data_IF_916151359544
#
_entry.id   IF_916151359544
#
_cell.length_a   1.000
_cell.length_b   1.000
_cell.length_c   1.000
_cell.angle_alpha   90.00
_cell.angle_beta   90.00
_cell.angle_gamma   90.00
#
_symmetry.space_group_name_H-M   'P 1'
#
loop_
_entity.id
_entity.type
_entity.pdbx_description
1 polymer ?
#
# COMPACT_ATOMS: atom_id res chain seq x y z
N UNK A 1 17.00 13.52 1.24
CA UNK A 1 15.76 13.31 0.30
C UNK A 1 16.41 13.99 -1.12
N UNK A 2 16.41 13.50 -2.31
CA UNK A 2 16.37 14.33 -2.98
C UNK A 2 15.31 15.33 -3.67
N UNK A 3 15.72 16.37 -3.72
CA UNK A 3 14.41 17.62 -3.97
C UNK A 3 13.60 17.18 -5.00
N UNK A 4 14.16 17.47 -6.53
CA UNK A 4 13.43 16.79 -7.36
C UNK A 4 12.75 15.76 -7.37
N UNK A 5 13.64 15.08 -6.96
CA UNK A 5 12.51 13.65 -6.62
C UNK A 5 11.02 13.55 -5.80
N UNK A 6 11.00 14.39 -4.77
CA UNK A 6 10.11 14.95 -4.01
C UNK A 6 9.06 15.53 -4.50
N UNK A 7 9.23 16.63 -5.52
CA UNK A 7 9.01 17.75 -6.26
C UNK A 7 7.69 16.53 -7.26
N UNK A 8 8.71 15.98 -8.10
CA UNK A 8 8.35 14.57 -9.03
C UNK A 8 6.92 13.82 -8.11
N UNK A 9 7.48 13.56 -7.08
CA UNK A 9 6.11 12.67 -6.31
C UNK A 9 5.06 13.60 -6.01
N UNK A 10 4.96 14.76 -5.38
CA UNK A 10 3.94 15.43 -5.15
C UNK A 10 3.57 15.70 -6.49
N UNK A 11 3.73 16.39 -7.21
CA UNK A 11 2.99 16.52 -8.28
C UNK A 11 2.30 15.69 -9.68
N UNK A 12 3.25 14.33 -9.51
CA UNK A 12 2.60 13.54 -10.27
C UNK A 12 1.39 12.48 -9.39
N UNK A 13 1.73 12.61 -7.64
CA UNK A 13 1.02 11.77 -7.27
C UNK A 13 -0.49 12.81 -6.91
N UNK A 14 -0.74 14.05 -7.33
CA UNK A 14 -1.50 14.90 -6.74
C UNK A 14 -2.09 14.32 -8.10
N UNK A 15 -1.85 14.29 -9.27
CA UNK A 15 -2.19 14.25 -10.81
C UNK A 15 -3.10 12.68 -10.70
N UNK A 16 -2.36 11.78 -10.19
CA UNK A 16 -2.62 10.68 -10.18
C UNK A 16 -3.57 10.66 -8.79
N UNK A 17 -3.84 10.89 -7.76
CA UNK A 17 -5.22 11.41 -7.12
C UNK A 17 -6.37 11.84 -7.51
N UNK A 18 -6.16 12.79 -8.27
CA UNK A 18 -7.44 13.09 -9.30
C UNK A 18 -7.90 12.63 -10.05
N UNK A 19 -7.06 12.09 -11.08
CA UNK A 19 -7.47 10.78 -12.09
C UNK A 19 -8.30 9.93 -11.09
N UNK A 20 -7.20 9.11 -10.04
CA UNK A 20 -8.04 7.71 -9.27
C UNK A 20 -9.52 8.52 -8.81
N UNK A 21 -9.55 9.70 -8.29
CA UNK A 21 -10.86 10.32 -7.59
C UNK A 21 -11.85 9.77 -8.44
N UNK A 22 -11.78 10.66 -9.72
CA UNK A 22 -13.00 10.92 -10.62
C UNK A 22 -13.38 9.04 -10.97
N UNK A 23 -11.98 8.34 -11.45
CA UNK A 23 -12.41 6.60 -11.29
C UNK A 23 -13.41 6.35 -10.52
N UNK A 24 -12.95 6.17 -9.32
CA UNK A 24 -13.44 6.43 -7.99
C UNK A 24 -15.33 6.00 -7.79
N UNK A 25 -15.20 7.52 -7.80
CA UNK A 25 -16.57 8.30 -7.51
C UNK A 25 -17.78 7.83 -8.81
N UNK A 26 -17.09 7.98 -9.92
CA UNK A 26 -18.15 7.30 -11.03
C UNK A 26 -18.38 6.18 -11.14
N UNK A 27 -17.33 5.14 -10.63
CA UNK A 27 -17.56 3.56 -10.30
C UNK A 27 -18.75 3.58 -8.86
N UNK A 28 -18.62 4.36 -7.77
CA UNK A 28 -19.69 4.49 -6.96
C UNK A 28 -20.79 4.93 -7.51
N UNK A 29 -20.94 6.06 -8.44
CA UNK A 29 -21.88 6.74 -9.11
C UNK A 29 -23.10 5.67 -9.65
N UNK A 30 -22.40 4.87 -10.75
CA UNK A 30 -22.31 4.19 -12.04
C UNK A 30 -22.63 2.35 -11.47
N UNK A 31 -21.74 2.07 -10.86
CA UNK A 31 -21.09 0.14 -10.37
C UNK A 31 -21.84 0.41 -9.33
N UNK A 32 -23.36 -0.44 -8.99
CA UNK A 32 -23.82 -0.85 -7.57
C UNK A 32 -22.68 -1.63 -6.89
N UNK A 33 -21.63 -1.49 -6.68
CA UNK A 33 -20.08 -2.29 -6.20
C UNK A 33 -20.47 -1.70 -4.41
N UNK A 34 -20.29 -2.82 -3.55
CA UNK A 34 -19.77 -2.89 -2.17
C UNK A 34 -18.71 -1.51 -2.30
N UNK A 35 -19.43 0.04 -1.68
CA UNK A 35 -18.23 0.62 -1.24
C UNK A 35 -16.78 0.19 -0.66
N UNK A 36 -17.10 -0.71 -0.12
CA UNK A 36 -15.69 -0.46 0.85
C UNK A 36 -14.82 -1.75 -0.27
N UNK A 37 -15.16 -2.34 -1.38
CA UNK A 37 -13.84 -3.25 -1.95
C UNK A 37 -13.39 -1.74 -3.02
N UNK A 38 -14.42 -0.85 -3.78
CA UNK A 38 -13.76 0.19 -4.44
C UNK A 38 -13.32 0.93 -3.44
N UNK A 39 -13.26 1.28 -2.49
CA UNK A 39 -12.31 2.46 -1.72
C UNK A 39 -11.06 1.62 -1.19
N UNK A 40 -10.92 0.05 -1.23
CA UNK A 40 -9.91 -0.34 -0.96
C UNK A 40 -9.40 -0.25 -2.44
N UNK A 41 -9.81 -0.61 -3.54
CA UNK A 41 -9.07 -0.42 -4.71
C UNK A 41 -8.96 0.89 -5.17
N UNK A 42 -9.19 2.17 -4.48
CA UNK A 42 -8.65 3.14 -5.12
C UNK A 42 -7.28 3.28 -4.03
N UNK A 43 -7.40 3.30 -2.71
CA UNK A 43 -6.43 3.34 -1.81
C UNK A 43 -5.14 2.57 -2.22
N UNK A 44 -5.81 1.31 -2.91
CA UNK A 44 -4.31 0.11 -3.15
C UNK A 44 -3.80 0.57 -4.60
N UNK A 45 -4.86 1.21 -5.43
CA UNK A 45 -3.93 1.72 -6.97
C UNK A 45 -3.30 3.10 -6.62
N UNK A 46 -3.72 3.86 -5.61
CA UNK A 46 -2.92 5.25 -5.19
C UNK A 46 -1.68 4.55 -4.71
N UNK A 47 -2.00 3.79 -3.58
CA UNK A 47 -0.34 3.37 -3.11
C UNK A 47 0.79 2.69 -4.38
N UNK A 48 -0.01 1.74 -5.10
CA UNK A 48 1.00 1.63 -6.02
C UNK A 48 1.42 2.87 -6.95
N UNK A 49 0.44 3.26 -7.37
CA UNK A 49 1.15 4.40 -8.28
C UNK A 49 2.30 5.38 -7.06
N UNK A 50 2.28 5.57 -6.28
CA UNK A 50 3.36 6.31 -5.58
C UNK A 50 4.13 5.30 -5.11
N UNK A 51 4.36 4.11 -4.96
CA UNK A 51 5.02 3.25 -5.03
C UNK A 51 6.10 3.61 -6.33
N UNK A 52 5.65 3.43 -7.11
CA UNK A 52 6.23 3.60 -8.81
C UNK A 52 6.98 4.60 -8.74
N UNK A 53 6.29 5.94 -8.03
CA UNK A 53 7.27 7.41 -7.86
C UNK A 53 8.15 7.30 -6.72
N UNK A 54 7.91 6.36 -5.87
CA UNK A 54 9.32 6.31 -5.03
C UNK A 54 10.05 5.89 -6.05
N UNK A 55 10.03 5.15 -6.30
CA UNK A 55 11.51 4.37 -7.32
C UNK A 55 11.65 5.63 -8.43
N UNK A 56 10.99 6.23 -9.41
CA UNK A 56 11.23 6.64 -10.09
C UNK A 56 12.37 8.29 -9.28
N UNK A 57 11.57 8.70 -8.15
CA UNK A 57 12.25 9.65 -7.59
C UNK A 57 13.36 9.61 -6.56
N UNK A 58 13.22 8.17 -6.24
CA UNK A 58 15.16 7.34 -6.01
C UNK A 58 14.89 8.03 -4.43
N UNK A 59 13.43 8.10 -4.00
CA UNK A 59 13.19 8.36 -2.12
C UNK A 59 13.37 6.94 -1.82
N UNK A 60 14.52 7.04 -0.82
CA UNK A 60 15.14 6.02 -0.28
C UNK A 60 14.86 6.34 1.65
N UNK A 61 13.88 7.44 1.97
CA UNK A 61 13.60 7.16 3.55
C UNK A 61 11.97 6.70 3.52
N UNK A 62 11.95 5.54 4.32
CA UNK A 62 10.91 4.91 4.29
C UNK A 62 9.94 5.89 4.83
N UNK A 63 10.01 6.90 6.26
CA UNK A 63 9.34 7.64 6.86
C UNK A 63 9.38 8.72 5.61
N UNK A 64 10.48 9.47 5.46
CA UNK A 64 10.66 10.52 4.65
C UNK A 64 9.25 10.52 3.35
N UNK A 65 9.22 9.15 2.84
CA UNK A 65 8.46 8.30 1.79
C UNK A 65 6.64 8.58 1.84
N UNK A 66 6.31 8.06 3.01
CA UNK A 66 5.17 7.89 3.68
C UNK A 66 5.02 9.33 4.23
N UNK A 67 5.47 9.91 4.61
CA UNK A 67 5.57 11.64 4.79
C UNK A 67 5.16 12.60 3.53
N UNK A 68 5.94 12.33 2.53
CA UNK A 68 5.07 12.67 1.25
C UNK A 68 3.92 12.10 0.43
N UNK A 69 3.41 11.19 0.98
CA UNK A 69 2.81 10.24 0.53
C UNK A 69 0.65 10.33 1.47
N UNK A 70 1.96 11.13 2.82
CA UNK A 70 -0.08 11.82 3.78
C UNK A 70 -0.37 12.99 2.63
N UNK A 71 0.06 14.43 2.35
CA UNK A 71 -0.59 14.96 1.72
C UNK A 71 -1.20 14.65 0.45
N UNK A 72 -0.31 13.59 -0.50
CA UNK A 72 -1.51 13.38 -1.37
C UNK A 72 -2.53 12.45 -0.85
N UNK A 73 -2.57 11.19 0.00
CA UNK A 73 -3.36 10.79 0.54
C UNK A 73 -4.64 11.84 1.32
N UNK A 74 -4.63 12.55 1.76
CA UNK A 74 -5.67 13.82 2.23
C UNK A 74 -5.92 14.52 1.02
N UNK A 75 -5.37 15.23 -0.20
CA UNK A 75 -5.92 15.37 -1.65
C UNK A 75 -6.53 14.45 -2.00
N UNK A 76 -6.46 13.39 -2.02
CA UNK A 76 -7.34 12.10 -2.56
C UNK A 76 -8.24 12.20 -1.78
N UNK A 77 -8.58 12.36 -0.83
CA UNK A 77 -9.87 12.18 0.20
C UNK A 77 -10.52 13.16 0.35
N UNK A 78 -9.83 14.58 -0.03
CA UNK A 78 -10.51 15.70 -0.38
C UNK A 78 -11.13 15.95 -1.88
N UNK A 79 -10.34 15.33 -2.66
CA UNK A 79 -10.94 15.30 -4.42
C UNK A 79 -12.19 14.22 -4.29
N UNK A 80 -12.10 13.04 -3.66
CA UNK A 80 -13.34 12.18 -3.93
C UNK A 80 -14.56 13.03 -3.77
N UNK A 81 -14.24 13.39 -2.67
CA UNK A 81 -16.07 14.48 -1.97
C UNK A 81 -16.19 15.32 -3.10
N UNK A 82 -14.89 16.47 -3.33
CA UNK A 82 -15.24 17.24 -4.35
C UNK A 82 -16.30 16.73 -5.73
N UNK A 83 -15.39 15.80 -5.99
CA UNK A 83 -15.97 15.55 -7.67
C UNK A 83 -17.31 14.54 -7.34
N UNK A 84 -17.77 13.91 -6.06
CA UNK A 84 -18.95 13.17 -5.42
C UNK A 84 -19.79 14.91 -5.65
N UNK A 85 -19.42 15.76 -4.66
CA UNK A 85 -20.56 16.69 -4.72
C UNK A 85 -20.71 17.39 -5.84
N UNK A 86 -19.86 17.69 -7.01
CA UNK A 86 -20.01 18.48 -8.21
C UNK A 86 -21.28 17.32 -8.96
N UNK A 87 -21.22 15.87 -8.64
CA UNK A 87 -22.12 15.03 -9.87
C UNK A 87 -23.47 14.89 -9.25
N UNK A 88 -23.55 14.90 -7.60
CA UNK A 88 -24.41 15.32 -6.68
C UNK A 88 -25.57 16.85 -7.06
N UNK A 89 -24.67 17.92 -7.55
CA UNK A 89 -25.18 18.79 -7.86
C UNK A 89 -25.56 19.02 -9.02
N UNK A 90 -24.70 18.39 -10.17
CA UNK A 90 -25.60 17.72 -11.49
C UNK A 90 -26.78 17.08 -11.75
N UNK A 91 -27.05 16.20 -10.52
CA UNK A 91 -28.20 15.09 -11.02
C UNK A 91 -29.30 16.16 -10.09
N UNK A 92 -29.27 17.49 -9.63
CA UNK A 92 -30.38 18.15 -9.85
C UNK A 92 -31.08 17.54 -8.42
N UNK A 93 -30.53 17.11 -7.15
CA UNK A 93 -30.97 16.19 -6.19
C UNK A 93 -31.65 17.50 -5.21
N UNK A 94 -32.62 17.42 -5.22
CA UNK A 94 -33.58 17.59 -4.19
C UNK A 94 -33.20 17.10 -2.66
N UNK A 95 -33.19 17.85 -1.43
CA UNK A 95 -33.02 16.77 -0.34
C UNK A 95 -33.98 16.17 0.10
N UNK A 96 -33.64 15.17 -0.21
CA UNK A 96 -34.92 13.66 0.70
C UNK A 96 -35.33 12.76 -0.84
N UNK A 97 -34.48 12.65 -2.15
CA UNK A 97 -34.61 11.69 -3.07
C UNK A 97 -33.44 10.83 -3.22
N UNK A 98 -33.82 10.01 -4.12
CA UNK A 98 -32.12 9.02 -4.46
C UNK A 98 -31.80 9.70 -6.05
N UNK A 99 -31.17 10.40 -5.39
CA UNK A 99 -30.20 11.45 -6.29
C UNK A 99 -28.92 10.36 -7.24
N UNK A 100 -28.38 9.34 -6.39
CA UNK A 100 -27.69 8.45 -6.89
C UNK A 100 -28.08 7.41 -7.73
N UNK A 101 -27.10 7.64 -8.98
CA UNK A 101 -27.74 6.66 -9.77
C UNK A 101 -28.51 7.36 -11.22
N UNK A 102 -28.65 9.04 -11.05
CA UNK A 102 -29.99 9.24 -11.93
C UNK A 102 -29.01 8.57 -13.46
N UNK A 103 -29.04 8.54 -14.48
CA UNK A 103 -28.47 8.36 -15.66
C UNK A 103 -28.72 9.38 -16.91
N UNK A 104 -27.53 10.05 -16.52
CA UNK A 104 -27.04 11.40 -17.14
C UNK A 104 -27.14 12.68 -16.77
N UNK A 105 -26.64 12.36 -15.00
CA UNK A 105 -26.45 13.62 -14.66
C UNK A 105 -24.80 14.64 -15.17
N UNK A 106 -25.59 15.84 -15.53
CA UNK A 106 -23.74 16.18 -16.07
C UNK A 106 -22.43 16.29 -14.93
N UNK A 107 -21.74 16.48 -15.39
CA UNK A 107 -20.46 17.19 -14.04
C UNK A 107 -20.16 18.21 -13.84
N UNK A 108 -20.65 19.41 -13.03
CA UNK A 108 -20.75 20.71 -13.08
C UNK A 108 -19.31 20.81 -12.52
N UNK A 109 -18.52 21.30 -13.63
CA UNK A 109 -16.89 21.56 -13.50
C UNK A 109 -17.31 23.49 -12.34
N UNK A 110 -17.57 23.96 -12.94
CA UNK A 110 -18.05 24.95 -11.94
C UNK A 110 -18.05 25.03 -10.35
N UNK A 111 -18.90 24.59 -10.16
CA UNK A 111 -19.07 24.00 -8.68
C UNK A 111 -17.76 22.96 -7.99
N UNK A 112 -17.21 21.99 -8.83
CA UNK A 112 -16.53 21.12 -8.66
C UNK A 112 -14.76 22.28 -8.22
N UNK A 113 -15.01 23.06 -9.29
CA UNK A 113 -13.47 24.23 -8.64
C UNK A 113 -13.86 25.16 -7.65
N UNK A 114 -15.48 25.67 -7.65
CA UNK A 114 -15.33 25.92 -6.32
C UNK A 114 -15.24 25.66 -5.18
N UNK A 115 -15.49 24.03 -5.06
CA UNK A 115 -15.38 23.12 -3.90
C UNK A 115 -13.99 23.24 -3.38
N UNK A 116 -13.22 23.23 -4.79
CA UNK A 116 -11.75 23.11 -4.74
C UNK A 116 -11.50 23.93 -3.79
N UNK A 117 -10.89 25.23 -4.61
CA UNK A 117 -10.93 26.56 -4.05
C UNK A 117 -11.02 26.61 -2.89
N UNK A 118 -11.97 26.21 -1.95
CA UNK A 118 -13.09 27.13 -0.69
C UNK A 118 -13.35 25.45 0.45
N UNK A 119 -12.33 24.63 0.78
CA UNK A 119 -12.92 23.92 1.85
C UNK A 119 -13.67 23.86 3.01
N UNK A 120 -14.25 24.83 3.46
CA UNK A 120 -15.16 25.39 4.51
C UNK A 120 -16.28 24.90 3.64
N UNK A 121 -16.58 25.30 2.16
CA UNK A 121 -17.75 25.39 1.72
C UNK A 121 -18.13 23.62 1.40
N UNK A 122 -17.15 22.69 0.88
CA UNK A 122 -16.98 21.25 1.32
C UNK A 122 -17.10 20.42 2.58
N UNK A 123 -16.98 21.09 3.46
CA UNK A 123 -17.15 21.04 4.80
C UNK A 123 -18.70 20.79 5.06
N UNK A 124 -19.12 22.00 4.93
CA UNK A 124 -20.53 22.77 5.22
C UNK A 124 -21.29 21.68 4.22
N UNK A 125 -21.23 21.21 3.11
CA UNK A 125 -21.91 20.66 1.94
C UNK A 125 -22.06 19.09 2.52
N UNK A 126 -20.93 18.41 2.94
CA UNK A 126 -20.94 16.91 4.07
C UNK A 126 -21.76 17.63 4.86
N UNK A 127 -22.13 18.48 5.55
CA UNK A 127 -22.61 18.23 6.99
C UNK A 127 -23.98 18.21 6.35
N UNK A 128 -24.31 19.02 5.10
CA UNK A 128 -25.92 18.74 4.52
C UNK A 128 -26.18 17.67 4.51
N UNK A 129 -25.53 17.05 3.32
CA UNK A 129 -25.44 15.54 2.69
C UNK A 129 -25.64 14.70 3.59
N UNK A 130 -24.99 14.90 5.27
CA UNK A 130 -25.41 13.64 6.70
C UNK A 130 -26.56 14.33 7.20
N UNK A 131 -27.05 15.51 7.56
CA UNK A 131 -27.86 15.34 7.61
C UNK A 131 -29.75 15.51 7.11
N UNK A 132 -29.67 15.77 5.83
CA UNK A 132 -30.36 15.90 4.45
C UNK A 132 -30.90 14.01 4.41
N UNK A 133 -29.83 13.36 5.14
CA UNK A 133 -30.01 11.86 4.58
C UNK A 133 -30.08 11.32 3.13
N UNK A 134 -29.61 12.01 2.53
CA UNK A 134 -29.16 11.58 1.01
C UNK A 134 -28.70 10.81 0.99
N UNK A 135 -27.76 10.16 1.33
CA UNK A 135 -26.71 9.52 1.20
C UNK A 135 -26.98 7.61 2.27
N UNK A 136 -28.03 6.98 1.12
CA UNK A 136 -28.38 5.95 1.95
C UNK A 136 -27.99 4.61 1.06
N UNK A 137 -27.21 3.69 1.50
CA UNK A 137 -26.45 2.67 0.54
C UNK A 137 -27.37 1.94 0.56
N UNK A 138 -28.72 1.31 -0.10
CA UNK A 138 -29.66 0.35 -0.07
C UNK A 138 -30.52 0.44 1.37
N UNK A 139 -31.25 -0.37 1.59
CA UNK A 139 -31.77 -0.96 3.25
C UNK A 139 -30.63 -1.66 3.95
N UNK A 140 -29.49 -1.65 3.48
CA UNK A 140 -28.34 -1.85 4.34
C UNK A 140 -27.09 -1.56 4.96
N UNK A 141 -27.20 -0.12 4.53
CA UNK A 141 -25.97 0.77 4.73
C UNK A 141 -26.12 1.39 6.10
N UNK A 142 -25.01 2.12 6.71
CA UNK A 142 -25.19 2.79 7.70
C UNK A 142 -26.18 3.82 7.75
N UNK A 143 -27.10 4.19 8.98
CA UNK A 143 -28.00 5.10 8.77
C UNK A 143 -27.34 6.49 9.04
N UNK A 144 -28.11 7.30 9.30
CA UNK A 144 -27.74 9.08 9.30
C UNK A 144 -26.68 9.18 9.78
N UNK A 145 -25.84 10.50 10.68
CA UNK A 145 -25.81 11.27 11.56
C UNK A 145 -24.40 9.82 11.29
N UNK A 146 -23.79 10.15 13.15
CA UNK A 146 -22.49 9.75 13.60
C UNK A 146 -22.05 8.35 12.94
N UNK A 147 -22.89 7.87 12.47
CA UNK A 147 -22.13 6.07 11.62
C UNK A 147 -21.93 6.23 10.22
N UNK A 148 -22.64 7.33 9.40
CA UNK A 148 -22.73 7.63 8.40
C UNK A 148 -20.96 8.12 7.92
N UNK A 149 -20.30 9.33 9.12
CA UNK A 149 -19.19 9.97 9.54
C UNK A 149 -18.12 8.95 9.70
N UNK A 150 -18.57 8.29 11.35
CA UNK A 150 -17.48 6.75 10.94
C UNK A 150 -17.18 5.80 10.07
N UNK A 151 -18.14 6.05 8.86
CA UNK A 151 -17.77 5.23 7.52
C UNK A 151 -16.82 6.14 6.65
N UNK A 152 -17.35 6.91 6.45
CA UNK A 152 -15.83 7.93 5.69
C UNK A 152 -14.96 8.40 6.52
N UNK A 153 -14.43 8.08 7.85
CA UNK A 153 -13.63 8.08 8.40
C UNK A 153 -12.36 6.95 8.59
N UNK A 154 -13.64 5.57 8.11
CA UNK A 154 -12.74 4.58 7.69
C UNK A 154 -12.20 4.78 6.22
N UNK A 155 -13.05 5.17 5.50
CA UNK A 155 -12.74 5.44 3.87
C UNK A 155 -11.12 5.90 3.99
N UNK A 156 -11.51 7.21 4.80
CA UNK A 156 -10.29 8.28 4.37
C UNK A 156 -9.05 7.44 4.85
N UNK A 157 -9.07 6.38 6.29
CA UNK A 157 -8.42 6.09 6.40
C UNK A 157 -7.40 4.82 5.79
N UNK A 158 -8.82 3.95 4.84
CA UNK A 158 -8.04 3.28 3.50
C UNK A 158 -7.32 3.68 2.64
N UNK A 159 -7.38 4.63 2.13
CA UNK A 159 -7.03 6.01 0.80
C UNK A 159 -5.45 6.22 1.67
N UNK A 160 -5.71 7.03 2.77
CA UNK A 160 -4.38 7.61 2.81
C UNK A 160 -3.43 6.74 3.48
N UNK A 161 -4.29 5.39 4.47
CA UNK A 161 -3.51 4.45 4.59
C UNK A 161 -2.76 3.43 3.55
N UNK A 162 -3.33 3.44 2.29
CA UNK A 162 -2.83 2.37 1.25
C UNK A 162 -1.76 3.50 0.44
N UNK A 163 -2.11 4.34 0.32
CA UNK A 163 -1.07 5.73 -0.06
C UNK A 163 0.55 5.53 0.67
N UNK A 164 0.21 6.03 1.93
CA UNK A 164 1.10 6.09 2.99
C UNK A 164 2.26 4.52 2.84
N UNK A 165 1.53 3.27 3.03
CA UNK A 165 1.77 1.51 3.20
C UNK A 165 2.69 1.89 1.86
N UNK A 166 1.79 1.67 0.68
CA UNK A 166 2.52 1.61 -0.59
C UNK A 166 4.15 1.98 -0.82
N UNK A 167 3.86 3.92 -0.66
CA UNK A 167 4.94 4.37 -0.80
C UNK A 167 6.13 4.18 -0.14
N UNK A 168 6.03 3.66 1.68
CA UNK A 168 7.10 3.51 2.50
C UNK A 168 7.59 1.95 2.27
N UNK A 169 6.49 1.28 1.85
CA UNK A 169 7.06 -0.68 0.74
C UNK A 169 8.13 -0.24 0.20
N UNK A 170 7.98 0.44 -0.81
CA UNK A 170 8.58 0.40 -1.98
C UNK A 170 9.92 1.08 -1.55
N UNK A 171 10.49 2.24 -0.55
CA UNK A 171 11.32 3.17 0.15
C UNK A 171 11.97 1.58 0.98
N UNK A 172 11.54 0.74 1.38
CA UNK A 172 12.48 -0.18 2.05
C UNK A 172 13.49 -0.88 1.15
N UNK A 173 12.92 -1.21 0.02
CA UNK A 173 13.95 -1.80 -0.89
C UNK A 173 15.54 -1.14 -0.67
N UNK A 174 16.72 -1.84 -0.78
CA UNK A 174 18.05 -1.18 -0.99
C UNK A 174 17.92 -0.63 -2.46
N UNK A 175 18.88 0.18 -2.22
CA UNK A 175 18.89 1.48 -3.90
C UNK A 175 20.80 1.50 -3.46
N UNK A 176 21.23 1.22 -4.33
CA UNK A 176 22.53 1.59 -4.78
C UNK A 176 23.03 2.94 -5.39
N UNK A 177 23.94 3.88 -4.74
CA UNK A 177 23.96 5.08 -4.76
C UNK A 177 25.46 4.76 -6.14
N UNK A 178 26.05 3.79 -6.39
CA UNK A 178 27.33 3.54 -7.47
C UNK A 178 26.41 3.81 -8.73
N UNK A 179 25.25 2.93 -9.02
CA UNK A 179 24.10 2.72 -10.08
C UNK A 179 23.52 3.17 -10.24
N UNK A 180 23.17 3.86 -9.25
CA UNK A 180 21.94 4.93 -9.49
C UNK A 180 20.20 3.93 -9.87
N UNK A 181 20.61 2.40 -8.96
CA UNK A 181 19.72 1.24 -9.36
C UNK A 181 19.13 1.55 -8.34
N UNK A 182 17.81 0.29 -8.12
CA UNK A 182 17.28 0.04 -6.95
C UNK A 182 17.75 -1.37 -7.31
N UNK A 183 17.94 -2.22 -5.48
CA UNK A 183 18.72 -3.34 -6.23
C UNK A 183 17.51 -4.50 -6.61
N UNK A 184 17.44 -5.71 -7.16
CA UNK A 184 16.43 -6.81 -7.42
C UNK A 184 16.29 -7.47 -5.96
N UNK A 185 15.36 -8.27 -5.98
CA UNK A 185 15.25 -8.98 -4.92
C UNK A 185 14.62 -10.51 -5.26
N UNK A 186 15.30 -11.64 -5.22
CA UNK A 186 15.22 -12.78 -5.15
C UNK A 186 14.81 -13.06 -3.52
N UNK A 187 13.56 -13.65 -3.73
CA UNK A 187 13.03 -14.62 -2.35
C UNK A 187 13.53 -15.58 -2.70
N UNK A 188 14.37 -16.30 -1.44
CA UNK A 188 14.65 -17.77 -2.03
C UNK A 188 12.98 -18.58 -1.86
N UNK A 189 13.35 -19.97 -2.49
CA UNK A 189 12.21 -20.63 -2.53
C UNK A 189 12.06 -21.78 -1.29
N UNK A 190 12.95 -21.87 -0.75
CA UNK A 190 13.37 -22.70 0.77
C UNK A 190 12.83 -21.93 1.58
N UNK A 191 11.67 -22.25 2.56
CA UNK A 191 11.64 -21.94 4.06
C UNK A 191 12.58 -21.86 4.39
N UNK A 192 13.16 -20.75 5.52
CA UNK A 192 13.95 -21.48 6.88
C UNK A 192 13.12 -21.77 8.07
N UNK A 193 14.00 -22.32 9.14
CA UNK A 193 13.36 -22.86 10.38
C UNK A 193 12.97 -21.04 10.82
N UNK A 194 12.03 -21.05 12.05
CA UNK A 194 11.51 -19.84 12.54
C UNK A 194 13.25 -19.61 13.57
N UNK A 195 13.90 -18.21 13.28
CA UNK A 195 14.71 -18.00 14.36
C UNK A 195 14.00 -17.84 15.69
N UNK A 196 14.62 -18.89 16.73
CA UNK A 196 13.57 -18.82 18.14
C UNK A 196 14.15 -17.68 19.08
N UNK A 197 15.43 -17.39 18.93
CA UNK A 197 16.23 -16.03 19.47
C UNK A 197 16.52 -15.06 18.14
N UNK A 198 15.99 -14.16 17.58
CA UNK A 198 16.14 -13.30 16.68
C UNK A 198 17.11 -12.25 16.94
N UNK A 199 17.55 -11.71 17.96
CA UNK A 199 18.56 -10.77 18.20
C UNK A 199 19.99 -11.88 17.79
N UNK A 200 20.05 -13.00 18.57
CA UNK A 200 21.45 -13.66 18.83
C UNK A 200 21.67 -13.95 17.52
N UNK A 201 20.53 -14.19 16.65
CA UNK A 201 20.53 -14.76 14.92
C UNK A 201 21.13 -13.46 13.97
N UNK A 202 20.46 -12.32 14.47
CA UNK A 202 20.61 -11.35 13.83
C UNK A 202 22.12 -10.48 14.16
N UNK A 203 22.99 -10.68 15.66
CA UNK A 203 24.48 -10.83 16.16
C UNK A 203 25.56 -11.18 15.54
N UNK A 204 25.16 -13.02 15.11
CA UNK A 204 25.65 -13.72 13.90
C UNK A 204 25.60 -13.71 13.02
N UNK A 205 24.42 -13.12 12.48
CA UNK A 205 24.75 -12.33 10.58
C UNK A 205 25.17 -11.18 10.23
N UNK A 206 25.37 -10.12 11.18
CA UNK A 206 25.81 -9.30 11.34
C UNK A 206 27.82 -9.57 11.38
N UNK A 207 28.12 -10.51 12.02
CA UNK A 207 29.50 -10.91 12.14
C UNK A 207 29.86 -12.24 11.24
N UNK A 208 29.20 -11.65 10.35
CA UNK A 208 28.93 -12.95 8.94
C UNK A 208 29.30 -14.54 9.31
N UNK A 209 28.46 -14.86 10.09
CA UNK A 209 27.97 -16.47 10.32
C UNK A 209 26.66 -16.49 9.53
N UNK A 210 26.39 -17.31 9.20
CA UNK A 210 25.58 -17.67 8.39
C UNK A 210 24.80 -19.23 8.66
N UNK A 211 25.79 -19.78 9.59
CA UNK A 211 25.68 -21.69 9.57
C UNK A 211 24.08 -21.75 10.35
N UNK A 212 23.85 -20.57 11.08
CA UNK A 212 22.34 -20.43 11.80
C UNK A 212 21.05 -20.62 10.59
N UNK A 213 20.91 -20.06 9.61
CA UNK A 213 20.32 -20.34 8.48
C UNK A 213 19.66 -21.92 8.13
N UNK A 214 19.13 -22.33 9.10
CA UNK A 214 18.92 -23.54 8.50
C UNK A 214 17.29 -23.82 7.46
N UNK A 215 17.80 -24.52 6.96
CA UNK A 215 16.45 -24.64 5.98
C UNK A 215 15.40 -25.57 6.92
N UNK A 216 14.16 -25.53 6.74
CA UNK A 216 12.91 -26.08 6.68
C UNK A 216 12.91 -27.28 6.54
N UNK A 217 12.83 -28.80 7.07
CA UNK A 217 12.88 -29.46 6.87
C UNK A 217 11.66 -30.24 5.57
N UNK A 218 10.72 -29.33 5.75
CA UNK A 218 9.97 -29.41 4.61
C UNK A 218 10.03 -29.48 3.46
N UNK A 219 9.87 -29.85 2.21
CA UNK A 219 10.14 -29.35 0.92
C UNK A 219 9.42 -28.56 0.06
N UNK A 220 8.04 -28.37 1.12
CA UNK A 220 7.05 -27.06 1.15
C UNK A 220 7.61 -25.78 0.38
N UNK A 221 6.96 -24.63 -0.55
CA UNK A 221 7.48 -23.44 -0.55
C UNK A 221 6.97 -22.91 0.13
N UNK A 222 6.77 -21.52 0.15
CA UNK A 222 6.52 -20.74 1.19
C UNK A 222 4.64 -20.51 1.52
N UNK A 223 4.37 -20.86 -0.54
CA UNK A 223 2.77 -20.74 -0.40
C UNK A 223 1.81 -21.91 -0.20
N UNK A 224 2.51 -23.17 0.34
CA UNK A 224 2.20 -24.27 0.13
C UNK A 224 2.18 -24.53 1.82
N UNK A 225 3.45 -24.15 2.34
CA UNK A 225 3.33 -23.81 3.43
C UNK A 225 2.18 -23.16 4.53
N UNK A 226 2.19 -22.12 3.93
CA UNK A 226 0.52 -20.97 4.35
C UNK A 226 -0.76 -21.73 3.83
N UNK A 227 -0.81 -22.15 2.63
CA UNK A 227 -1.68 -23.30 2.54
C UNK A 227 -2.86 -24.48 3.09
N UNK A 228 -1.45 -25.11 3.43
CA UNK A 228 -1.42 -26.25 4.78
C UNK A 228 -1.18 -25.67 6.21
N UNK A 229 -1.39 -24.60 6.24
CA UNK A 229 -1.20 -24.09 8.05
C UNK A 229 -0.69 -24.49 8.50
N UNK A 230 1.01 -24.88 8.46
CA UNK A 230 2.11 -25.30 8.78
C UNK A 230 2.41 -24.32 10.36
N UNK A 231 3.87 -24.75 10.94
CA UNK A 231 4.21 -23.83 11.80
C UNK A 231 4.84 -22.60 10.98
N UNK A 232 5.29 -21.59 12.44
CA UNK A 232 5.84 -21.04 12.19
C UNK A 232 7.39 -21.42 11.30
N UNK A 233 7.59 -20.33 10.09
CA UNK A 233 8.93 -20.24 9.73
C UNK A 233 9.84 -19.03 9.06
N UNK A 234 11.05 -18.71 8.86
CA UNK A 234 11.58 -17.88 8.76
C UNK A 234 11.63 -17.48 7.09
N UNK A 235 11.89 -16.25 6.61
CA UNK A 235 12.06 -16.13 5.13
C UNK A 235 13.08 -15.22 4.23
N UNK A 236 13.86 -15.73 4.02
CA UNK A 236 15.24 -15.33 3.63
C UNK A 236 15.09 -14.56 1.75
N UNK A 237 15.44 -13.19 2.00
CA UNK A 237 15.30 -12.19 0.49
C UNK A 237 16.45 -11.69 0.37
N UNK A 238 17.41 -11.70 -0.60
CA UNK A 238 18.58 -11.27 -1.12
C UNK A 238 18.07 -10.56 -2.16
N UNK A 239 18.91 -9.47 -2.21
CA UNK A 239 19.19 -8.17 -3.22
C UNK A 239 20.28 -8.52 -3.56
N UNK A 240 20.53 -7.72 -5.09
CA UNK A 240 21.23 -7.19 -5.47
C UNK A 240 21.13 -6.18 -6.20
N UNK A 241 22.14 -5.05 -6.33
CA UNK A 241 22.08 -3.99 -7.27
C UNK A 241 22.58 -4.45 -8.01
N UNK A 242 22.32 -3.88 -9.79
CA UNK A 242 22.53 -4.14 -11.15
C UNK A 242 24.26 -3.79 -11.32
N UNK A 243 25.28 -4.44 -11.72
CA UNK A 243 26.59 -3.62 -11.84
C UNK A 243 26.89 -3.03 -10.52
N UNK A 244 26.67 -3.60 -9.38
CA UNK A 244 27.17 -3.40 -7.76
C UNK A 244 27.63 -4.50 -7.24
N UNK A 245 29.29 -4.50 -7.34
CA UNK A 245 29.19 -5.81 -6.49
C UNK A 245 29.60 -5.80 -4.55
N UNK A 246 29.09 -4.31 -4.70
CA UNK A 246 29.12 -4.30 -2.84
C UNK A 246 27.46 -3.51 -2.92
N UNK A 247 26.84 -4.00 -3.58
CA UNK A 247 25.38 -3.76 -3.83
C UNK A 247 24.17 -4.96 -3.59
N UNK A 248 25.19 -5.76 -2.59
CA UNK A 248 24.32 -7.13 -1.99
C UNK A 248 23.94 -6.90 -0.78
N UNK A 249 22.36 -7.28 -0.69
CA UNK A 249 21.81 -7.14 0.76
C UNK A 249 21.04 -8.41 1.19
N UNK A 250 21.35 -8.75 2.39
CA UNK A 250 20.06 -9.81 3.35
C UNK A 250 18.73 -9.01 3.86
N UNK A 251 17.76 -9.37 3.54
CA UNK A 251 16.73 -9.74 4.87
C UNK A 251 16.13 -11.12 5.29
N UNK A 252 15.85 -11.11 6.50
CA UNK A 252 15.04 -12.00 7.25
C UNK A 252 13.96 -11.68 7.84
N UNK A 253 13.00 -12.60 7.60
CA UNK A 253 11.68 -11.95 8.50
C UNK A 253 11.10 -13.34 9.14
N UNK A 254 10.70 -13.76 10.15
CA UNK A 254 10.24 -14.62 10.61
C UNK A 254 8.46 -14.48 10.42
N UNK A 255 7.72 -15.33 9.98
CA UNK A 255 6.41 -15.47 9.99
C UNK A 255 5.81 -16.44 10.77
N UNK A 256 5.66 -15.63 11.85
CA UNK A 256 4.22 -16.74 13.10
C UNK A 256 2.84 -17.05 12.87
N UNK A 257 2.38 -18.19 12.66
CA UNK A 257 0.92 -18.57 12.84
C UNK A 257 0.75 -17.89 13.77
N UNK A 258 -0.39 -17.00 13.43
CA UNK A 258 -1.63 -16.36 14.48
C UNK A 258 -3.11 -16.70 14.12
N UNK A 259 -4.02 -17.78 15.29
CA UNK A 259 -5.26 -17.68 14.94
C UNK A 259 -6.23 -16.66 14.97
N UNK A 260 -6.80 -16.02 14.42
CA UNK A 260 -7.69 -15.04 14.70
C UNK A 260 -8.89 -15.48 14.38
N UNK A 261 -10.00 -15.57 14.73
CA UNK A 261 -11.08 -15.50 15.07
C UNK A 261 -11.79 -17.11 13.89
N UNK A 262 -10.96 -17.87 14.18
CA UNK A 262 -11.06 -19.34 13.48
C UNK A 262 -9.67 -19.21 12.41
N UNK A 263 -9.65 -18.29 11.43
CA UNK A 263 -8.65 -18.04 10.11
C UNK A 263 -7.12 -18.41 11.43
N UNK A 264 -6.15 -19.03 10.38
CA UNK A 264 -5.16 -18.35 10.24
C UNK A 264 -4.34 -17.34 9.61
N UNK A 265 -3.61 -16.99 10.19
CA UNK A 265 -3.09 -15.06 9.44
C UNK A 265 -1.55 -15.75 9.84
N UNK A 266 -0.79 -15.10 9.16
CA UNK A 266 0.73 -15.15 9.61
C UNK A 266 1.18 -13.83 9.63
N UNK A 267 1.81 -13.07 11.57
CA UNK A 267 2.50 -12.18 11.39
C UNK A 267 3.89 -12.67 11.09
N UNK A 268 4.24 -11.11 10.54
CA UNK A 268 5.86 -11.09 10.18
C UNK A 268 6.32 -10.41 10.74
N UNK A 269 7.44 -10.78 11.56
CA UNK A 269 8.32 -10.11 12.43
C UNK A 269 10.13 -10.18 11.96
N UNK A 270 10.39 -8.89 11.72
CA UNK A 270 11.76 -8.76 10.42
C UNK A 270 12.78 -9.38 11.80
N UNK A 271 13.70 -10.07 11.45
CA UNK A 271 15.12 -10.55 12.39
C UNK A 271 16.30 -9.37 12.11
N UNK A 272 16.46 -9.46 10.18
CA UNK A 272 17.24 -8.50 10.22
C UNK A 272 16.67 -7.93 8.69
N UNK A 273 17.23 -6.37 9.09
CA UNK A 273 16.41 -5.71 8.07
C UNK A 273 17.82 -4.93 6.72
N UNK A 274 18.16 -5.36 5.84
CA UNK A 274 18.88 -4.56 4.87
C UNK A 274 20.37 -4.98 5.22
N UNK A 275 20.88 -5.87 5.88
CA UNK A 275 22.43 -6.48 6.12
C UNK A 275 23.32 -6.38 4.65
N UNK A 276 24.01 -5.64 4.76
CA UNK A 276 25.31 -5.66 3.86
C UNK A 276 26.12 -6.90 3.89
N UNK A 277 26.00 -7.91 2.67
CA UNK A 277 26.49 -8.97 2.63
C UNK A 277 27.49 -8.68 1.06
N UNK A 278 28.76 -9.40 1.37
CA UNK A 278 29.53 -9.66 0.24
C UNK A 278 28.71 -10.76 -1.55
N UNK A 279 29.69 -10.45 -2.58
CA UNK A 279 28.88 -10.80 -3.64
C UNK A 279 29.00 -12.48 -3.46
N UNK A 280 30.62 -13.16 -2.86
CA UNK A 280 30.80 -13.97 -2.62
C UNK A 280 29.68 -14.92 -1.66
N UNK A 281 29.26 -14.52 -0.69
CA UNK A 281 28.61 -14.59 0.66
C UNK A 281 26.91 -14.56 -0.28
N UNK A 282 26.52 -13.61 -1.65
CA UNK A 282 25.32 -13.59 -1.81
C UNK A 282 24.98 -14.77 -3.36
N UNK A 283 26.07 -15.23 -3.59
CA UNK A 283 25.98 -16.23 -4.30
C UNK A 283 26.43 -17.58 -3.41
N UNK A 284 27.06 -17.99 -2.40
CA UNK A 284 27.11 -19.36 -1.74
C UNK A 284 25.35 -19.17 -1.33
N UNK A 285 24.98 -17.79 -0.60
CA UNK A 285 23.12 -18.06 -0.06
C UNK A 285 22.46 -18.94 -1.26
N UNK A 286 22.57 -17.85 -2.45
CA UNK A 286 21.39 -18.47 -3.61
C UNK A 286 21.94 -19.74 -4.05
N UNK A 287 22.93 -20.40 -4.18
CA UNK A 287 23.04 -21.42 -4.37
C UNK A 287 22.69 -22.80 -3.03
N UNK A 288 23.09 -22.15 -1.79
CA UNK A 288 22.25 -23.35 -0.57
C UNK A 288 20.84 -23.36 -0.39
N UNK A 289 20.04 -22.27 -1.11
CA UNK A 289 18.99 -21.59 -0.76
C UNK A 289 17.86 -21.73 -2.28
N UNK A 290 18.62 -22.12 -3.21
CA UNK A 290 17.87 -22.23 -4.45
C UNK A 290 17.61 -20.84 -5.40
N UNK A 291 17.17 -21.24 -6.64
CA UNK A 291 17.27 -19.83 -7.40
C UNK A 291 15.31 -19.71 -7.63
N UNK A 292 14.77 -18.84 -6.66
CA UNK A 292 13.67 -17.61 -7.35
C UNK A 292 13.70 -16.82 -7.81
N UNK A 293 14.46 -16.36 -8.74
CA UNK A 293 14.00 -15.52 -9.35
C UNK A 293 12.41 -14.89 -9.84
N UNK A 294 11.46 -15.30 -8.83
CA UNK A 294 10.33 -14.12 -8.55
C UNK A 294 10.56 -12.70 -8.27
N UNK A 295 10.27 -12.12 -9.46
CA UNK A 295 10.09 -10.01 -9.56
C UNK A 295 9.30 -10.11 -8.35
N UNK A 296 9.86 -10.05 -7.09
CA UNK A 296 8.64 -9.20 -5.93
C UNK A 296 7.94 -7.71 -6.80
N UNK A 297 6.99 -7.97 -7.24
CA UNK A 297 6.31 -6.77 -8.09
C UNK A 297 5.15 -7.36 -8.98
N UNK A 298 4.64 -9.01 -9.20
CA UNK A 298 3.63 -9.33 -9.99
C UNK A 298 2.80 -9.90 -8.18
N UNK A 299 1.88 -8.78 -8.38
CA UNK A 299 0.72 -9.36 -7.14
C UNK A 299 -0.11 -10.18 -8.10
N UNK A 300 -0.12 -11.38 -7.05
CA UNK A 300 -1.31 -11.96 -7.52
C UNK A 300 -2.56 -11.59 -6.13
#
# INVERSE_FOLDING_TARGET
MPRRGALLFLIAGGAAATVLAFGYVYALWYCRLVNGLLCLAFGGALGAVLAQLVRRGRLRSPRGAAGLALPVGLAAVYLQWSVYLALLFGAGGAPGGPAQGRAGAPFHFRAWAGLLAHPGRLVAELAAVNQAHIWTLDRRGPGPGPSLVMFWVAEAVIIVGGACLGARAQAKQPFSEATGAWARCATMPQPLRYATDPAALRTALEAGRFDGLLPCATKLDVAQMIRHKQTSFARLELYAAPGDAHGCYLMLANFEKKIQKGLTVYGVVPVVERLAISAATHAALTQRFGTAWAPSGAAQ
#
